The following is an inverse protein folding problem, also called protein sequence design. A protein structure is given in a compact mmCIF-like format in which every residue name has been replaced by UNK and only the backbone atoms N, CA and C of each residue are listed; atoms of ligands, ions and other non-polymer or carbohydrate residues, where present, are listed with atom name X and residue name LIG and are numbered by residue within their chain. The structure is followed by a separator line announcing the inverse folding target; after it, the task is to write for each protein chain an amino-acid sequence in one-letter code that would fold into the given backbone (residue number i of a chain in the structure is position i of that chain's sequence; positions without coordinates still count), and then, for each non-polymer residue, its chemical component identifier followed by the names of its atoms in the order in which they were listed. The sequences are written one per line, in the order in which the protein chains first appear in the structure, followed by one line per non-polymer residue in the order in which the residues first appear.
data_IF_778930958661
#
_entry.id   IF_778930958661
#
_cell.length_a   1.000
_cell.length_b   1.000
_cell.length_c   1.000
_cell.angle_alpha   90.00
_cell.angle_beta   90.00
_cell.angle_gamma   90.00
#
_symmetry.space_group_name_H-M   'P 1'
#
loop_
_entity.id
_entity.type
_entity.pdbx_description
1 polymer ?
#
# COMPACT_ATOMS: atom_id res chain seq x y z
N UNK A 1 -11.23 5.81 5.44
CA UNK A 1 -11.31 5.01 4.66
C UNK A 1 -12.67 4.14 5.25
N UNK A 2 -11.92 3.31 6.17
CA UNK A 2 -13.10 2.24 6.77
C UNK A 2 -14.24 2.53 7.58
N UNK A 3 -13.77 3.93 8.03
CA UNK A 3 -14.75 4.60 9.07
C UNK A 3 -15.94 4.97 7.59
N UNK A 4 -15.35 5.62 6.81
CA UNK A 4 -16.77 6.34 5.94
C UNK A 4 -17.59 5.06 5.81
N UNK A 5 -16.81 4.04 4.96
CA UNK A 5 -17.53 2.85 4.63
C UNK A 5 -18.76 2.48 5.58
N UNK A 6 -18.21 2.34 7.13
CA UNK A 6 -18.91 1.69 8.23
C UNK A 6 -20.18 2.84 8.02
N UNK A 7 -19.90 4.27 7.84
CA UNK A 7 -20.66 5.32 7.82
C UNK A 7 -21.88 5.20 6.86
N UNK A 8 -21.75 4.87 5.58
CA UNK A 8 -21.87 4.08 4.51
C UNK A 8 -23.65 2.91 4.67
N UNK A 9 -23.10 2.57 5.85
CA UNK A 9 -24.27 1.45 6.20
C UNK A 9 -23.43 0.13 6.33
N UNK A 10 -22.27 -0.01 5.58
CA UNK A 10 -21.18 -0.94 5.59
C UNK A 10 -20.77 -2.29 6.54
N UNK A 11 -21.49 -3.18 6.84
CA UNK A 11 -21.09 -3.78 8.61
C UNK A 11 -19.45 -4.56 8.26
N UNK A 12 -18.88 -3.69 8.43
CA UNK A 12 -16.95 -3.98 9.13
C UNK A 12 -16.41 -4.13 9.71
N UNK A 13 -15.75 -5.67 10.32
CA UNK A 13 -15.47 -6.17 11.22
C UNK A 13 -14.06 -5.65 11.32
N UNK A 14 -13.73 -5.09 12.46
CA UNK A 14 -12.60 -4.53 12.52
C UNK A 14 -11.30 -5.55 12.52
N UNK A 15 -11.24 -6.58 13.00
CA UNK A 15 -10.33 -7.51 13.49
C UNK A 15 -10.28 -8.70 12.02
N UNK A 16 -11.20 -8.81 11.11
CA UNK A 16 -11.07 -9.18 9.83
C UNK A 16 -10.60 -8.60 8.41
N UNK A 17 -11.01 -6.45 9.22
CA UNK A 17 -10.14 -5.74 8.13
C UNK A 17 -8.29 -5.26 8.55
N UNK A 18 -8.23 -5.58 9.89
CA UNK A 18 -6.63 -5.69 10.37
C UNK A 18 -6.27 -7.27 9.58
N UNK A 19 -6.72 -7.78 9.96
CA UNK A 19 -6.00 -9.13 9.40
C UNK A 19 -6.17 -9.27 7.71
N UNK A 20 -6.81 -8.45 7.16
CA UNK A 20 -6.77 -8.17 5.55
C UNK A 20 -5.55 -7.04 5.49
N UNK A 21 -5.43 -6.26 6.13
CA UNK A 21 -4.67 -5.24 5.84
C UNK A 21 -3.25 -5.61 5.84
N UNK A 22 -2.92 -6.49 7.05
CA UNK A 22 -1.73 -7.29 7.37
C UNK A 22 -1.63 -8.16 6.14
N UNK A 23 -1.76 -8.41 5.28
CA UNK A 23 -1.28 -9.80 3.90
C UNK A 23 -1.75 -8.95 2.91
N UNK A 24 -2.62 -8.28 2.39
CA UNK A 24 -2.89 -7.39 0.70
C UNK A 24 -1.46 -7.36 0.75
N UNK A 25 -0.91 -7.50 -0.47
CA UNK A 25 0.14 -6.70 -1.10
C UNK A 25 -0.53 -6.40 -2.80
N UNK A 26 0.29 -5.40 -3.24
CA UNK A 26 -0.27 -5.32 -4.79
C UNK A 26 0.45 -5.11 -5.57
N UNK A 27 0.68 -6.22 -6.24
CA UNK A 27 1.99 -5.98 -7.77
C UNK A 27 2.15 -4.91 -8.55
N UNK A 28 3.19 -4.59 -8.33
CA UNK A 28 4.22 -2.93 -8.65
C UNK A 28 3.42 -1.98 -8.01
N UNK A 29 3.27 -2.18 -6.73
CA UNK A 29 3.30 -0.77 -5.77
C UNK A 29 4.35 -1.16 -4.35
N UNK A 30 5.46 -0.35 -4.44
CA UNK A 30 6.63 -0.87 -3.79
C UNK A 30 6.26 -2.43 -3.66
N UNK A 31 7.13 -3.27 -4.30
CA UNK A 31 7.28 -4.18 -4.47
C UNK A 31 8.15 -4.79 -4.26
N UNK A 32 8.59 -5.42 -3.53
CA UNK A 32 10.24 -5.77 -3.23
C UNK A 32 10.19 -7.46 -4.21
N UNK A 33 10.86 -7.59 -5.02
CA UNK A 33 11.29 -8.55 -6.30
C UNK A 33 12.29 -9.44 -5.46
N UNK A 34 13.41 -8.70 -5.36
CA UNK A 34 14.55 -9.36 -4.97
C UNK A 34 15.21 -8.85 -3.64
N UNK A 35 15.74 -9.76 -2.39
CA UNK A 35 16.35 -8.65 -1.55
C UNK A 35 17.76 -8.50 -1.59
N UNK A 36 18.02 -9.48 -2.23
CA UNK A 36 20.15 -9.15 -2.40
C UNK A 36 20.21 -10.13 -3.49
N UNK A 37 20.72 -9.13 -4.61
CA UNK A 37 20.64 -7.56 -4.58
C UNK A 37 19.25 -7.10 -4.65
N UNK A 38 19.16 -6.01 -3.47
CA UNK A 38 17.72 -5.56 -3.35
C UNK A 38 17.09 -4.80 -4.78
N UNK A 39 16.23 -5.41 -4.87
CA UNK A 39 14.71 -4.93 -6.57
C UNK A 39 13.75 -4.36 -5.72
N UNK A 40 13.08 -2.69 -6.02
CA UNK A 40 11.82 -3.01 -5.55
C UNK A 40 11.56 -2.17 -6.78
N UNK A 41 10.29 -2.81 -7.14
CA UNK A 41 9.24 -2.17 -8.44
C UNK A 41 8.15 -0.92 -7.90
N UNK A 42 8.09 -0.39 -8.79
CA UNK A 42 6.60 0.73 -8.52
C UNK A 42 6.25 1.30 -9.99
N UNK A 43 5.08 1.84 -10.33
CA UNK A 43 4.20 1.96 -11.22
C UNK A 43 4.22 3.06 -11.30
N UNK A 44 4.56 4.47 -10.59
CA UNK A 44 4.35 5.55 -10.17
C UNK A 44 5.06 6.21 -12.02
N UNK A 45 3.69 6.99 -12.59
CA UNK A 45 3.99 7.79 -13.56
C UNK A 45 3.41 8.68 -14.06
N UNK A 46 2.99 9.57 -12.74
CA UNK A 46 2.32 10.95 -12.97
C UNK A 46 3.49 11.95 -11.27
N UNK A 47 3.69 13.20 -11.79
CA UNK A 47 4.04 13.85 -10.74
C UNK A 47 3.70 13.50 -9.19
N UNK A 48 2.29 13.68 -8.89
CA UNK A 48 1.90 13.06 -7.60
C UNK A 48 2.43 12.31 -7.23
N UNK A 49 2.41 10.85 -7.74
CA UNK A 49 2.59 9.09 -7.92
C UNK A 49 4.27 8.89 -7.48
N UNK A 50 5.41 9.84 -8.54
CA UNK A 50 6.63 9.96 -8.27
C UNK A 50 7.06 10.81 -6.96
N UNK A 51 6.64 11.74 -7.13
CA UNK A 51 7.28 13.13 -5.31
C UNK A 51 6.54 11.72 -4.22
N UNK A 52 5.64 10.88 -4.64
CA UNK A 52 5.42 9.90 -3.12
C UNK A 52 6.52 8.62 -3.00
N UNK A 53 6.77 8.45 -4.10
CA UNK A 53 7.82 7.45 -4.58
C UNK A 53 9.08 7.62 -3.85
N UNK A 54 9.46 9.03 -3.80
CA UNK A 54 10.76 9.28 -3.92
C UNK A 54 10.95 9.55 -2.03
N UNK A 55 9.34 10.01 -1.87
CA UNK A 55 9.27 10.36 -0.23
C UNK A 55 9.64 8.72 0.37
N UNK A 56 9.08 8.10 -0.10
CA UNK A 56 9.04 7.09 0.57
C UNK A 56 10.10 6.09 0.81
N UNK A 57 10.61 6.09 -0.17
CA UNK A 57 12.16 5.55 -0.64
C UNK A 57 13.25 6.30 1.09
N UNK A 58 13.18 7.54 0.70
CA UNK A 58 13.82 7.87 1.93
C UNK A 58 13.85 7.93 3.32
N UNK A 59 12.55 7.28 3.68
CA UNK A 59 12.12 6.68 4.87
C UNK A 59 12.50 5.36 5.82
N UNK A 60 13.55 4.65 4.63
CA UNK A 60 13.56 3.51 4.57
C UNK A 60 15.32 3.28 4.26
#
# INVERSE_FOLDING_TARGET
MLDKLKSSGYEIDTDKAIKGLRTVSLAGRMEMICDDPRIMVDAAHNAASIEALIHAMWWV
#
